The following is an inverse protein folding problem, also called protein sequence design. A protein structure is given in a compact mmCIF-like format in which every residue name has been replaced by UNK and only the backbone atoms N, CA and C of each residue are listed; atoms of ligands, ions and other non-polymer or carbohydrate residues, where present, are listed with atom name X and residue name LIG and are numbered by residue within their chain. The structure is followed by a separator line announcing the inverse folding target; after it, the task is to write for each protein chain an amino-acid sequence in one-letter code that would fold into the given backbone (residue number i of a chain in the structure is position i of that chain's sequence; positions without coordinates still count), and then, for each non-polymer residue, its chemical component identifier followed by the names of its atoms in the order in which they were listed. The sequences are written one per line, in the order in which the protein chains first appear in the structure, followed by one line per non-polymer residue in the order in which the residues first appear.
data_IF_708806467001
#
_entry.id   IF_708806467001
#
_cell.length_a   1.000
_cell.length_b   1.000
_cell.length_c   1.000
_cell.angle_alpha   90.00
_cell.angle_beta   90.00
_cell.angle_gamma   90.00
#
_symmetry.space_group_name_H-M   'P 1'
#
loop_
_entity.id
_entity.type
_entity.pdbx_description
1 polymer ?
#
# COMPACT_ATOMS: atom_id res chain seq x y z
N UNK A 1 -25.78 17.97 3.01
CA UNK A 1 -25.40 17.43 3.95
C UNK A 1 -25.53 15.91 3.80
N UNK A 2 -24.69 14.77 4.26
CA UNK A 2 -24.56 13.73 4.44
C UNK A 2 -26.62 13.23 4.99
N UNK A 3 -27.04 11.89 3.98
CA UNK A 3 -27.99 11.63 4.97
C UNK A 3 -27.74 10.56 5.84
N UNK A 4 -28.25 10.74 6.72
CA UNK A 4 -27.83 10.18 8.13
C UNK A 4 -28.73 8.55 8.44
N UNK A 5 -28.34 7.52 7.74
CA UNK A 5 -29.65 6.51 7.54
C UNK A 5 -29.21 5.14 8.88
N UNK A 6 -30.22 5.41 9.90
CA UNK A 6 -30.21 4.22 10.86
C UNK A 6 -30.82 3.22 9.96
N UNK A 7 -30.04 1.57 9.79
CA UNK A 7 -29.82 0.57 9.47
C UNK A 7 -30.46 -0.09 10.51
N UNK A 8 -31.49 -1.03 10.74
CA UNK A 8 -31.24 -1.75 11.69
C UNK A 8 -31.51 -4.14 11.32
N UNK A 9 -31.77 -4.08 9.82
CA UNK A 9 -31.41 -5.31 9.11
C UNK A 9 -30.12 -5.47 8.41
N UNK A 10 -29.51 -6.57 9.19
CA UNK A 10 -28.08 -7.02 8.42
C UNK A 10 -28.00 -7.24 6.98
N UNK A 11 -28.92 -7.53 6.33
CA UNK A 11 -29.17 -7.95 5.14
C UNK A 11 -29.10 -7.10 4.02
N UNK A 12 -29.36 -5.96 4.42
CA UNK A 12 -30.07 -4.31 3.81
C UNK A 12 -28.60 -4.33 2.76
N UNK A 13 -29.45 -4.02 1.76
CA UNK A 13 -28.68 -4.18 0.19
C UNK A 13 -27.55 -2.86 0.49
N UNK A 14 -28.01 -1.95 0.91
CA UNK A 14 -27.03 -0.67 1.11
C UNK A 14 -25.67 -0.86 1.95
N UNK A 15 -25.65 -1.84 2.76
CA UNK A 15 -24.61 -2.01 3.59
C UNK A 15 -23.63 -3.62 2.83
N UNK A 16 -23.97 -3.74 1.93
CA UNK A 16 -23.35 -4.62 0.82
C UNK A 16 -21.81 -4.21 0.36
N UNK A 17 -21.20 -3.24 0.39
CA UNK A 17 -19.97 -2.66 0.34
C UNK A 17 -19.05 -3.44 1.56
N UNK A 18 -19.68 -3.55 3.03
CA UNK A 18 -19.27 -3.99 4.13
C UNK A 18 -19.52 -5.06 3.99
N UNK A 19 -20.15 -6.28 3.33
CA UNK A 19 -20.19 -7.59 3.76
C UNK A 19 -19.38 -8.55 4.03
N UNK A 20 -19.20 -9.29 4.87
CA UNK A 20 -17.74 -10.65 4.84
C UNK A 20 -16.55 -9.94 4.16
N UNK A 21 -15.99 -8.83 5.40
CA UNK A 21 -15.24 -8.63 4.91
C UNK A 21 -13.84 -8.91 5.69
N UNK A 22 -14.13 -10.36 6.76
CA UNK A 22 -13.06 -11.19 6.94
C UNK A 22 -12.87 -12.25 5.78
N UNK A 23 -13.49 -12.32 4.41
CA UNK A 23 -13.63 -13.39 3.95
C UNK A 23 -12.38 -12.70 2.60
N UNK A 24 -10.87 -13.09 2.56
CA UNK A 24 -10.17 -12.71 1.96
C UNK A 24 -10.07 -12.71 0.63
N UNK A 25 -11.02 -14.32 -0.21
CA UNK A 25 -10.74 -14.66 -1.30
C UNK A 25 -11.99 -13.54 -1.96
N UNK A 26 -12.70 -13.44 -1.02
CA UNK A 26 -13.91 -12.41 -1.79
C UNK A 26 -13.92 -11.57 -1.77
N UNK A 27 -13.32 -10.81 -1.27
CA UNK A 27 -13.00 -9.61 -1.46
C UNK A 27 -11.72 -8.95 -1.91
N UNK A 28 -10.89 -9.98 -2.35
CA UNK A 28 -10.05 -10.08 -3.11
C UNK A 28 -10.49 -9.62 -4.57
N UNK A 29 -11.06 -10.49 -4.88
CA UNK A 29 -12.37 -10.50 -6.50
C UNK A 29 -12.90 -9.17 -6.31
N UNK A 30 -13.83 -9.06 -5.32
CA UNK A 30 -14.80 -7.96 -5.85
C UNK A 30 -14.44 -6.60 -5.27
N UNK A 31 -13.51 -6.36 -4.18
CA UNK A 31 -13.12 -4.35 -4.05
C UNK A 31 -12.58 -4.30 -5.13
N UNK A 32 -11.94 -4.27 -6.38
CA UNK A 32 -10.75 -4.37 -7.45
C UNK A 32 -12.18 -4.40 -9.07
N UNK A 33 -12.89 -5.48 -8.50
CA UNK A 33 -14.05 -5.67 -9.68
C UNK A 33 -15.21 -4.43 -9.72
N UNK A 34 -15.60 -4.01 -8.49
CA UNK A 34 -16.62 -3.15 -8.22
C UNK A 34 -15.92 -1.95 -8.14
N UNK A 35 -14.91 -1.83 -8.33
CA UNK A 35 -13.90 -0.36 -8.37
C UNK A 35 -13.90 0.39 -6.58
N UNK A 36 -14.07 -0.46 -5.81
CA UNK A 36 -13.67 0.05 -3.95
C UNK A 36 -12.67 -0.66 -3.60
N UNK A 37 -12.92 0.10 -2.09
CA UNK A 37 -11.96 -0.59 -1.20
C UNK A 37 -12.61 0.25 0.19
N UNK A 38 -11.67 -0.48 1.10
CA UNK A 38 -12.46 0.30 2.66
C UNK A 38 -11.39 0.33 3.41
N UNK A 39 -11.83 2.20 4.02
CA UNK A 39 -10.84 2.89 4.90
C UNK A 39 -11.66 2.34 6.51
N UNK A 40 -10.68 1.95 6.97
CA UNK A 40 -11.00 1.56 8.48
C UNK A 40 -10.45 2.85 9.79
N UNK A 41 -11.29 3.84 10.51
CA UNK A 41 -11.13 4.38 11.11
C UNK A 41 -10.79 5.89 10.74
N UNK A 42 -10.91 6.91 11.56
CA UNK A 42 -11.33 8.18 11.48
C UNK A 42 -9.82 9.07 11.05
N UNK A 43 -8.63 8.31 11.33
CA UNK A 43 -7.30 9.24 10.74
C UNK A 43 -7.52 8.46 9.43
N UNK A 44 -7.38 7.23 9.40
CA UNK A 44 -7.89 6.51 7.40
C UNK A 44 -8.65 7.21 6.91
N UNK A 45 -9.38 7.38 7.24
CA UNK A 45 -10.67 7.81 6.26
C UNK A 45 -10.17 9.06 5.96
N UNK A 46 -10.14 10.06 6.86
CA UNK A 46 -9.53 11.61 6.62
C UNK A 46 -8.53 11.73 5.85
N UNK A 47 -7.30 10.83 6.14
CA UNK A 47 -6.26 10.58 4.89
C UNK A 47 -6.87 10.29 3.60
N UNK A 48 -7.69 9.47 3.38
CA UNK A 48 -8.26 8.86 2.13
C UNK A 48 -9.07 10.13 1.48
N UNK A 49 -9.95 10.98 1.86
CA UNK A 49 -10.75 11.78 1.94
C UNK A 49 -10.06 13.37 1.31
N UNK A 50 -8.83 13.58 2.16
CA UNK A 50 -7.66 14.61 1.96
C UNK A 50 -6.82 14.06 0.29
N UNK A 51 -6.20 12.77 0.13
CA UNK A 51 -6.13 12.04 -0.81
C UNK A 51 -6.83 11.95 -2.35
N UNK A 52 -8.38 13.25 -1.99
CA UNK A 52 -9.19 12.76 -3.17
C UNK A 52 -9.79 11.98 -3.91
N UNK A 53 -10.27 10.70 -2.39
CA UNK A 53 -10.52 9.27 -3.02
C UNK A 53 -12.22 10.18 -2.40
N UNK A 54 -13.23 9.48 -3.50
CA UNK A 54 -14.70 9.93 -3.66
C UNK A 54 -15.08 8.73 -2.64
N UNK A 55 -15.98 8.96 -1.72
CA UNK A 55 -16.54 8.26 -0.63
C UNK A 55 -17.63 7.66 -1.40
N UNK A 56 -18.21 6.47 -1.48
CA UNK A 56 -19.20 5.80 -1.57
C UNK A 56 -20.25 5.93 -0.74
N UNK A 57 -19.71 5.44 0.71
CA UNK A 57 -20.90 6.03 1.95
C UNK A 57 -20.24 5.50 3.07
N UNK A 58 -20.25 5.84 4.52
CA UNK A 58 -19.79 5.56 5.61
C UNK A 58 -20.37 4.26 6.41
N UNK A 59 -20.27 3.32 7.25
CA UNK A 59 -20.64 2.68 7.99
C UNK A 59 -19.99 3.13 9.58
N UNK A 60 -21.21 3.71 10.55
CA UNK A 60 -20.57 3.79 12.35
C UNK A 60 -21.40 3.54 13.16
N UNK A 61 -21.19 3.61 14.65
CA UNK A 61 -22.25 3.15 15.33
C UNK A 61 -22.06 4.82 15.62
N UNK A 62 -23.52 5.03 16.26
CA UNK A 62 -23.85 6.11 17.22
C UNK A 62 -23.06 6.98 17.55
N UNK A 63 -22.03 6.73 18.65
CA UNK A 63 -21.18 7.24 19.17
C UNK A 63 -20.13 7.97 18.18
N UNK A 64 -19.87 7.35 17.26
CA UNK A 64 -19.25 8.23 16.48
C UNK A 64 -19.33 9.06 15.15
N UNK A 65 -20.83 9.48 15.61
CA UNK A 65 -21.40 10.09 14.56
C UNK A 65 -20.50 11.62 14.84
N UNK A 66 -20.67 12.36 16.03
CA UNK A 66 -20.20 13.22 16.43
C UNK A 66 -18.65 13.96 16.03
N UNK A 67 -17.78 12.06 16.69
CA UNK A 67 -16.30 12.18 15.99
C UNK A 67 -16.00 12.36 14.77
N UNK A 68 -17.26 12.11 13.68
CA UNK A 68 -16.99 12.23 12.08
C UNK A 68 -17.57 13.01 11.31
N UNK A 69 -17.94 14.06 12.40
CA UNK A 69 -19.20 15.19 12.43
C UNK A 69 -18.17 15.73 11.01
N UNK A 70 -17.37 16.41 11.17
CA UNK A 70 -16.69 17.32 9.95
C UNK A 70 -16.66 16.57 8.81
N UNK A 71 -16.26 15.37 8.62
CA UNK A 71 -16.41 14.27 7.89
C UNK A 71 -17.98 14.29 6.73
N UNK A 72 -18.47 14.26 7.77
CA UNK A 72 -19.91 13.89 7.63
C UNK A 72 -20.78 15.01 6.69
N UNK A 73 -20.29 16.20 7.28
CA UNK A 73 -21.24 17.45 7.11
C UNK A 73 -20.78 18.16 5.28
N UNK A 74 -18.62 17.80 4.96
CA UNK A 74 -18.03 18.06 3.76
C UNK A 74 -18.71 17.16 2.83
N UNK A 75 -19.49 16.00 3.15
CA UNK A 75 -19.43 14.68 1.93
C UNK A 75 -20.99 14.72 1.80
N UNK A 76 -21.19 14.47 0.35
CA UNK A 76 -22.59 14.05 0.32
C UNK A 76 -22.65 12.86 0.16
N UNK A 77 -21.82 11.73 0.40
CA UNK A 77 -22.38 10.41 0.62
C UNK A 77 -22.99 9.95 1.93
N UNK A 78 -23.79 8.56 1.39
CA UNK A 78 -24.71 8.29 2.95
C UNK A 78 -23.95 7.65 3.53
N UNK A 79 -24.43 8.19 5.35
CA UNK A 79 -23.75 7.76 6.30
C UNK A 79 -24.70 6.51 6.91
N UNK A 80 -24.29 5.06 7.44
CA UNK A 80 -24.76 4.23 7.54
C UNK A 80 -24.77 3.94 9.53
N UNK A 81 -25.84 4.62 10.23
CA UNK A 81 -25.60 4.18 11.31
C UNK A 81 -26.32 3.26 11.93
N UNK A 82 -25.55 2.48 12.86
CA UNK A 82 -25.67 0.93 13.08
C UNK A 82 -25.42 0.74 14.46
N UNK A 83 -26.19 -0.65 14.75
CA UNK A 83 -25.78 -0.79 16.55
C UNK A 83 -24.25 -2.08 15.73
N UNK A 84 -23.40 -1.52 17.39
CA UNK A 84 -22.04 -2.54 17.12
C UNK A 84 -22.34 -3.70 17.18
N UNK A 85 -23.58 -4.64 17.49
CA UNK A 85 -23.85 -6.36 17.08
C UNK A 85 -24.42 -6.28 15.52
N UNK A 86 -24.66 -5.31 15.13
CA UNK A 86 -25.08 -5.12 13.75
C UNK A 86 -23.95 -5.48 12.74
N UNK A 87 -22.99 -3.92 13.26
CA UNK A 87 -21.50 -3.77 12.60
C UNK A 87 -21.39 -5.33 12.00
N UNK A 88 -20.61 -5.90 13.91
CA UNK A 88 -20.05 -7.27 13.56
C UNK A 88 -20.67 -8.34 12.98
N UNK A 89 -22.02 -8.51 12.84
CA UNK A 89 -22.81 -9.47 11.78
C UNK A 89 -22.24 -9.23 10.03
N UNK A 90 -22.53 -8.05 9.92
CA UNK A 90 -22.61 -7.60 8.48
C UNK A 90 -20.88 -7.49 7.70
N UNK A 91 -19.92 -7.35 9.25
CA UNK A 91 -18.21 -7.04 8.63
C UNK A 91 -18.06 -8.53 8.75
N UNK A 92 -18.34 -9.75 9.74
CA UNK A 92 -17.56 -10.51 10.39
C UNK A 92 -16.58 -10.45 11.39
N UNK A 93 -16.35 -9.47 11.89
CA UNK A 93 -15.28 -8.64 13.38
C UNK A 93 -15.82 -7.67 13.89
N UNK A 94 -15.38 -7.67 14.72
CA UNK A 94 -15.78 -6.53 16.03
C UNK A 94 -15.06 -5.37 15.86
N UNK A 95 -15.71 -4.25 15.23
CA UNK A 95 -15.09 -2.91 14.72
C UNK A 95 -14.98 -2.00 15.92
N UNK A 96 -13.75 -2.09 16.29
CA UNK A 96 -13.15 -1.36 17.47
C UNK A 96 -13.04 -0.04 17.09
N UNK A 97 -12.35 0.53 15.70
CA UNK A 97 -12.09 1.99 15.81
C UNK A 97 -13.58 2.57 14.84
N UNK A 98 -14.89 1.62 15.42
CA UNK A 98 -16.22 2.27 15.02
C UNK A 98 -16.80 3.18 13.74
N UNK A 99 -15.59 3.70 12.78
CA UNK A 99 -16.15 3.53 11.63
C UNK A 99 -15.49 3.83 10.26
N UNK A 100 -15.79 2.94 9.57
CA UNK A 100 -15.77 2.02 8.00
C UNK A 100 -16.18 3.01 7.33
N UNK A 101 -15.39 3.45 6.02
CA UNK A 101 -15.52 3.96 5.17
C UNK A 101 -15.79 3.00 3.77
N UNK A 102 -16.74 2.78 2.54
CA UNK A 102 -16.26 2.62 1.93
C UNK A 102 -15.77 3.60 0.43
N UNK A 103 -14.58 3.60 0.09
CA UNK A 103 -14.43 4.58 -1.09
C UNK A 103 -14.33 3.90 -2.44
N UNK A 104 -14.18 4.56 -3.04
CA UNK A 104 -14.29 4.68 -5.17
C UNK A 104 -12.49 4.49 -5.63
N UNK A 105 -12.01 3.64 -5.62
CA UNK A 105 -11.07 3.27 -6.29
C UNK A 105 -10.52 4.72 -7.99
N UNK A 106 -9.59 4.83 -7.87
CA UNK A 106 -9.20 5.71 -8.80
C UNK A 106 -8.53 4.92 -9.54
N UNK A 107 -8.72 5.83 -11.21
CA UNK A 107 -7.55 4.83 -12.06
C UNK A 107 -5.74 5.10 -11.87
N UNK A 108 -5.27 3.99 -11.57
CA UNK A 108 -3.51 3.88 -11.38
C UNK A 108 -3.24 4.25 -12.56
N UNK A 109 -2.19 5.46 -12.33
CA UNK A 109 -1.09 5.89 -13.18
C UNK A 109 -0.22 4.72 -13.92
N UNK A 110 0.32 5.20 -15.27
CA UNK A 110 0.99 4.16 -15.82
C UNK A 110 2.41 4.12 -14.93
N UNK A 111 2.85 3.03 -15.01
CA UNK A 111 4.79 2.95 -15.00
C UNK A 111 5.24 3.73 -15.63
N UNK A 112 4.88 4.13 -16.71
CA UNK A 112 5.87 5.48 -17.78
C UNK A 112 5.30 6.51 -16.98
N UNK A 113 4.13 6.54 -16.65
CA UNK A 113 4.22 8.26 -16.21
C UNK A 113 4.75 8.63 -15.02
N UNK A 114 5.13 7.34 -14.05
CA UNK A 114 5.47 8.03 -12.63
C UNK A 114 7.34 7.85 -12.62
N UNK A 115 7.30 7.34 -13.80
CA UNK A 115 9.58 6.83 -14.07
C UNK A 115 9.52 8.17 -14.97
N UNK A 116 8.90 9.20 -15.22
CA UNK A 116 9.20 11.17 -15.99
C UNK A 116 9.75 11.79 -14.90
N UNK A 117 9.02 11.55 -13.95
CA UNK A 117 9.52 12.19 -12.64
C UNK A 117 10.14 12.19 -11.26
N UNK A 118 9.83 10.59 -11.05
CA UNK A 118 10.39 10.29 -9.82
C UNK A 118 12.01 9.95 -10.27
N UNK A 119 12.45 9.91 -9.58
CA UNK A 119 13.86 9.48 -8.90
C UNK A 119 14.41 8.45 -8.27
N UNK A 120 13.84 8.22 -7.19
CA UNK A 120 13.63 6.94 -6.16
C UNK A 120 12.42 6.62 -6.14
N UNK A 121 12.53 4.80 -6.67
CA UNK A 121 11.41 4.03 -6.86
C UNK A 121 11.73 2.41 -6.41
N UNK A 122 10.38 1.77 -5.91
CA UNK A 122 10.94 0.45 -4.96
C UNK A 122 9.91 -0.07 -6.01
N UNK A 123 10.47 -1.06 -6.69
CA UNK A 123 9.95 -2.24 -7.15
C UNK A 123 10.14 -3.65 -6.40
N UNK A 124 8.24 -3.73 -6.43
CA UNK A 124 8.49 -4.91 -5.82
C UNK A 124 8.18 -6.62 -6.54
N UNK A 125 8.56 -7.44 -6.24
CA UNK A 125 8.41 -9.06 -7.09
C UNK A 125 7.64 -9.98 -6.06
N UNK A 126 6.45 -10.09 -6.26
CA UNK A 126 5.67 -10.91 -5.88
C UNK A 126 5.55 -11.13 -4.22
N UNK A 127 5.34 -9.78 -3.55
CA UNK A 127 4.95 -9.37 -2.47
C UNK A 127 3.35 -9.54 -2.06
N UNK A 128 2.94 -10.59 -1.71
CA UNK A 128 2.15 -11.30 -1.38
C UNK A 128 1.26 -10.94 -0.20
N UNK A 129 1.55 -10.49 0.85
CA UNK A 129 0.82 -10.28 2.14
C UNK A 129 1.06 -9.21 2.30
N UNK A 130 -0.28 -8.30 2.62
CA UNK A 130 -1.21 -7.09 2.86
C UNK A 130 -0.28 -6.21 3.82
N UNK A 131 0.34 -6.59 4.99
CA UNK A 131 1.05 -6.33 6.06
C UNK A 131 2.32 -6.09 5.42
N UNK A 132 2.93 -6.66 4.94
CA UNK A 132 4.60 -6.51 4.46
C UNK A 132 4.27 -5.43 3.42
N UNK A 133 2.80 -5.27 2.48
CA UNK A 133 2.92 -4.46 1.39
C UNK A 133 2.61 -2.16 2.45
N UNK A 134 1.42 -2.96 2.98
CA UNK A 134 1.36 -1.50 4.14
C UNK A 134 2.68 -1.05 4.50
N UNK A 135 3.39 -2.15 4.77
CA UNK A 135 5.02 -1.60 6.13
C UNK A 135 5.88 -0.96 5.06
N UNK A 136 5.78 -1.65 3.89
CA UNK A 136 6.52 -0.86 2.51
C UNK A 136 6.76 0.67 2.14
N UNK A 137 4.99 0.64 2.15
CA UNK A 137 4.34 1.87 1.65
C UNK A 137 4.31 3.00 2.55
N UNK A 138 4.42 2.68 3.92
CA UNK A 138 4.48 3.36 4.91
C UNK A 138 5.82 3.81 5.15
N UNK A 139 6.62 2.65 4.92
CA UNK A 139 8.38 3.44 4.94
C UNK A 139 8.87 4.30 3.81
N UNK A 140 7.82 3.60 2.62
CA UNK A 140 8.71 4.62 1.32
C UNK A 140 7.99 6.62 1.47
N UNK A 141 6.89 6.12 1.92
CA UNK A 141 6.28 7.27 2.26
C UNK A 141 7.06 8.47 3.09
N UNK A 142 7.44 7.58 4.53
CA UNK A 142 7.73 8.23 5.91
C UNK A 142 9.75 8.49 5.26
N UNK A 143 10.58 8.14 4.26
CA UNK A 143 11.73 8.42 3.83
C UNK A 143 11.98 8.65 2.74
N UNK A 144 10.73 9.39 1.89
CA UNK A 144 10.34 10.03 0.53
C UNK A 144 10.91 9.15 -0.79
N UNK A 145 10.94 8.06 -0.53
CA UNK A 145 10.46 7.65 -1.66
C UNK A 145 9.41 8.22 -2.92
N UNK A 146 9.54 8.39 -4.17
CA UNK A 146 8.54 9.19 -4.74
C UNK A 146 7.87 8.25 -5.73
N UNK A 147 8.23 6.78 -5.76
CA UNK A 147 7.15 5.69 -6.32
C UNK A 147 7.16 4.65 -6.02
N UNK A 148 6.12 3.77 -6.57
CA UNK A 148 6.55 2.02 -6.31
C UNK A 148 5.61 1.78 -7.14
N UNK A 149 6.68 0.38 -7.88
CA UNK A 149 6.17 -0.54 -9.57
C UNK A 149 6.10 -1.82 -8.43
N UNK A 150 4.69 -2.25 -8.70
CA UNK A 150 4.34 -3.64 -8.43
C UNK A 150 4.45 -4.66 -9.69
N UNK A 151 5.15 -6.37 -9.52
CA UNK A 151 5.19 -6.98 -10.31
C UNK A 151 3.22 -7.42 -10.34
N UNK A 152 3.22 -8.20 -11.49
CA UNK A 152 1.54 -8.53 -11.58
C UNK A 152 0.93 -8.85 -10.44
N UNK A 153 1.35 -9.78 -9.92
CA UNK A 153 1.07 -11.30 -8.63
C UNK A 153 1.25 -10.24 -7.37
N UNK A 154 1.66 -9.34 -7.41
CA UNK A 154 2.06 -8.49 -6.12
C UNK A 154 0.67 -8.32 -5.24
N UNK A 155 0.32 -8.40 -3.71
CA UNK A 155 -1.30 -8.22 -3.50
C UNK A 155 -1.25 -6.50 -3.30
N UNK A 156 -2.25 -6.28 -3.27
CA UNK A 156 -3.50 -5.06 -3.30
C UNK A 156 -2.79 -3.76 -2.32
N UNK A 157 -2.57 -3.28 -2.82
CA UNK A 157 -1.96 -1.87 -1.83
C UNK A 157 -3.20 -1.12 -0.96
N UNK A 158 -4.31 -1.43 -1.99
CA UNK A 158 -5.86 -0.82 -1.17
C UNK A 158 -6.55 -1.30 -0.54
N UNK A 159 -6.27 -2.81 -0.52
CA UNK A 159 -6.55 -3.90 0.63
C UNK A 159 -6.93 -3.44 2.28
N UNK A 160 -8.25 -3.86 2.29
CA UNK A 160 -8.14 -2.94 4.22
C UNK A 160 -6.87 -3.08 4.88
N UNK A 161 -6.51 -4.34 4.67
CA UNK A 161 -5.35 -4.70 5.80
C UNK A 161 -4.01 -3.89 5.42
N UNK A 162 -3.92 -4.20 4.12
CA UNK A 162 -2.68 -2.74 3.71
C UNK A 162 -2.61 -1.49 3.85
N UNK A 163 -4.15 -1.06 3.88
CA UNK A 163 -4.50 0.44 4.34
C UNK A 163 -3.93 0.61 5.83
N UNK A 164 -4.92 -0.08 6.23
CA UNK A 164 -4.44 -0.18 7.87
C UNK A 164 -3.09 -0.23 8.45
N UNK A 165 -2.70 -1.22 7.92
CA UNK A 165 -0.84 -1.47 8.56
C UNK A 165 -0.28 -0.44 8.47
N UNK A 166 -0.90 0.58 6.96
CA UNK A 166 0.24 2.04 6.59
C UNK A 166 -0.10 3.26 6.82
N UNK A 167 -1.21 2.54 7.88
CA UNK A 167 -2.12 4.03 8.75
C UNK A 167 -2.36 5.08 7.07
N UNK A 168 -2.49 4.72 5.91
CA UNK A 168 -3.07 5.64 5.05
C UNK A 168 -2.23 6.52 4.08
N UNK A 169 -0.52 5.50 4.42
CA UNK A 169 0.58 6.13 3.92
C UNK A 169 0.29 5.73 2.30
N UNK A 170 -0.25 4.43 1.88
CA UNK A 170 -0.23 4.11 0.35
C UNK A 170 -1.53 4.95 -0.47
N UNK A 171 -1.75 5.99 0.37
CA UNK A 171 -2.29 7.11 -0.54
C UNK A 171 -1.55 8.60 -1.23
N UNK A 172 -0.79 7.94 -0.03
CA UNK A 172 0.45 8.94 -0.32
C UNK A 172 1.54 9.06 -1.20
N UNK A 173 1.86 8.18 -1.70
CA UNK A 173 3.14 7.41 -2.61
C UNK A 173 2.42 6.51 -3.85
N UNK A 174 2.48 7.27 -4.82
CA UNK A 174 1.82 7.08 -6.44
C UNK A 174 2.53 5.37 -6.51
N UNK A 175 1.72 4.38 -6.80
CA UNK A 175 2.27 3.16 -7.78
C UNK A 175 1.73 2.92 -9.26
N UNK A 176 2.39 2.17 -9.84
CA UNK A 176 1.81 1.16 -10.75
C UNK A 176 1.93 -0.31 -10.92
N UNK A 177 0.91 -0.54 -11.54
CA UNK A 177 1.45 -2.38 -12.01
C UNK A 177 2.59 -2.45 -13.00
N UNK A 178 2.88 -3.42 -13.09
CA UNK A 178 4.17 -3.44 -14.20
C UNK A 178 3.16 -4.68 -15.43
N UNK A 179 3.06 -5.06 -16.29
CA UNK A 179 2.08 -5.64 -17.18
C UNK A 179 2.70 -7.16 -17.42
N UNK A 180 3.98 -6.95 -17.26
CA UNK A 180 5.03 -8.01 -17.82
C UNK A 180 6.05 -8.24 -17.07
N UNK A 181 6.50 -9.29 -16.13
CA UNK A 181 7.02 -9.33 -15.51
C UNK A 181 8.32 -10.76 -16.10
N UNK A 182 9.76 -10.75 -16.09
CA UNK A 182 10.22 -9.33 -15.44
C UNK A 182 10.71 -8.35 -16.48
N UNK A 183 10.12 -8.69 -17.96
CA UNK A 183 10.27 -7.61 -19.21
C UNK A 183 10.07 -6.18 -18.69
N UNK A 184 9.05 -5.81 -18.13
CA UNK A 184 9.26 -4.64 -18.08
C UNK A 184 10.34 -4.05 -17.16
N UNK A 185 10.92 -4.12 -16.36
CA UNK A 185 12.29 -3.80 -15.79
C UNK A 185 12.99 -3.20 -16.85
N UNK A 186 13.03 -3.46 -18.09
CA UNK A 186 13.85 -2.77 -19.36
C UNK A 186 13.53 -1.68 -19.14
N UNK A 187 11.78 -1.65 -19.32
CA UNK A 187 11.75 0.30 -19.42
C UNK A 187 11.96 0.91 -18.01
N UNK A 188 12.04 0.55 -16.83
CA UNK A 188 13.13 0.97 -15.66
C UNK A 188 14.42 1.79 -16.03
N UNK A 189 14.92 0.87 -16.96
CA UNK A 189 16.22 0.94 -16.79
C UNK A 189 16.28 1.83 -18.05
N UNK A 190 15.12 2.14 -19.44
CA UNK A 190 15.67 3.03 -19.94
C UNK A 190 15.01 4.21 -19.98
N UNK A 191 14.01 4.61 -18.73
CA UNK A 191 14.48 5.58 -18.37
C UNK A 191 15.33 6.34 -17.52
N UNK A 192 16.35 5.47 -17.50
CA UNK A 192 17.65 6.45 -16.43
C UNK A 192 18.25 6.15 -14.94
N UNK A 193 17.02 4.60 -14.93
CA UNK A 193 17.14 4.37 -13.38
C UNK A 193 18.22 3.14 -13.46
N UNK A 194 19.16 3.06 -12.20
CA UNK A 194 20.48 2.03 -11.74
C UNK A 194 19.40 1.13 -11.32
N UNK A 195 19.26 -0.06 -11.46
CA UNK A 195 18.24 -1.17 -10.68
C UNK A 195 19.37 -1.76 -10.18
N UNK A 196 18.94 -2.18 -8.76
CA UNK A 196 19.48 -2.31 -7.23
C UNK A 196 18.75 -3.32 -6.71
N UNK A 197 18.93 -4.83 -7.11
CA UNK A 197 18.29 -5.88 -6.50
C UNK A 197 19.00 -5.95 -4.91
N UNK A 198 17.70 -6.20 -4.29
CA UNK A 198 17.84 -6.12 -2.64
C UNK A 198 17.85 -7.85 -2.67
N UNK A 199 19.41 -8.20 -1.69
CA UNK A 199 19.18 -9.95 -1.90
C UNK A 199 20.17 -10.07 -0.79
N UNK A 200 20.16 -11.38 0.18
CA UNK A 200 21.09 -11.50 1.00
C UNK A 200 22.34 -12.21 0.60
N UNK A 201 22.75 -12.23 -0.19
CA UNK A 201 23.99 -13.27 -1.42
C UNK A 201 25.22 -12.35 -0.70
N UNK A 202 26.02 -13.10 -0.36
CA UNK A 202 27.43 -12.55 0.38
C UNK A 202 28.17 -12.33 -0.64
N UNK A 203 27.93 -12.63 -2.38
CA UNK A 203 28.28 -12.28 -2.98
C UNK A 203 27.98 -10.59 -3.89
N UNK A 204 26.55 -10.11 -3.52
CA UNK A 204 26.25 -8.64 -3.44
C UNK A 204 27.13 -7.78 -2.24
N UNK A 205 27.18 -6.28 -2.80
CA UNK A 205 27.43 -5.34 -2.53
C UNK A 205 27.33 -4.87 -1.14
N UNK A 206 27.56 -4.52 0.17
CA UNK A 206 26.89 -3.81 1.14
C UNK A 206 25.78 -3.03 0.18
N UNK A 207 24.92 -2.12 0.96
CA UNK A 207 24.47 -0.59 0.69
C UNK A 207 25.17 0.23 0.98
N UNK A 208 26.45 0.68 2.06
CA UNK A 208 26.97 1.23 2.23
C UNK A 208 27.86 1.77 1.03
N UNK A 209 28.79 0.00 0.56
CA UNK A 209 29.75 0.25 -0.76
C UNK A 209 28.77 0.84 -2.09
N UNK A 210 27.84 0.08 -1.86
CA UNK A 210 26.67 0.51 -3.50
C UNK A 210 26.68 2.53 -3.17
N UNK A 211 26.62 2.90 -2.08
CA UNK A 211 26.41 4.28 -1.71
C UNK A 211 24.97 4.73 -3.00
N UNK A 212 23.45 4.10 -2.52
CA UNK A 212 22.73 4.47 -3.38
C UNK A 212 22.15 5.91 -3.55
N UNK A 213 22.41 6.81 -2.32
CA UNK A 213 22.62 8.09 -2.10
C UNK A 213 22.99 8.75 -3.48
N UNK A 214 24.02 8.45 -3.56
CA UNK A 214 24.48 9.04 -4.71
C UNK A 214 24.25 8.91 -6.39
N UNK A 215 23.47 8.01 -6.59
CA UNK A 215 22.98 7.61 -7.17
C UNK A 215 21.79 9.00 -8.28
N UNK A 216 21.94 9.46 -9.46
CA UNK A 216 20.58 9.94 -10.10
C UNK A 216 19.14 9.37 -10.17
N UNK A 217 19.23 8.22 -10.10
CA UNK A 217 18.06 7.86 -10.37
C UNK A 217 18.48 6.27 -10.01
N UNK A 218 17.33 5.80 -8.86
CA UNK A 218 17.53 4.04 -8.59
C UNK A 218 16.42 3.96 -8.21
N UNK A 219 16.20 2.82 -9.28
CA UNK A 219 15.27 1.52 -8.30
C UNK A 219 15.63 0.04 -7.51
N UNK A 220 14.99 0.40 -6.27
CA UNK A 220 15.88 -0.76 -5.74
C UNK A 220 14.55 -1.56 -5.62
N UNK A 221 14.49 -2.74 -6.20
CA UNK A 221 13.92 -3.93 -6.11
C UNK A 221 13.98 -4.78 -4.92
N UNK A 222 12.90 -5.63 -4.63
CA UNK A 222 12.64 -5.93 -3.19
C UNK A 222 11.90 -7.18 -3.38
N UNK A 223 12.20 -8.33 -3.22
CA UNK A 223 11.43 -10.27 -3.84
C UNK A 223 10.55 -9.98 -1.82
N UNK A 224 10.03 -11.53 -2.45
CA UNK A 224 9.04 -12.26 -1.43
C UNK A 224 9.69 -12.56 -0.40
N UNK A 225 8.67 -12.51 0.12
CA UNK A 225 9.54 -13.56 2.06
C UNK A 225 10.17 -14.91 1.05
N UNK A 226 10.92 -15.47 2.01
CA UNK A 226 11.54 -16.63 1.53
C UNK A 226 12.01 -16.84 0.30
N UNK A 227 11.46 -16.50 -1.05
CA UNK A 227 11.93 -17.11 -1.61
C UNK A 227 13.06 -15.89 -2.00
N UNK A 228 13.13 -14.26 -1.89
CA UNK A 228 13.50 -13.26 -2.23
C UNK A 228 12.93 -12.98 -3.98
N UNK A 229 13.95 -12.38 -4.47
CA UNK A 229 13.67 -11.93 -6.02
C UNK A 229 13.95 -12.96 -7.20
N UNK A 230 13.45 -13.22 -7.84
CA UNK A 230 13.72 -14.44 -8.69
C UNK A 230 15.07 -14.53 -9.37
N UNK A 231 15.23 -15.68 -10.20
CA UNK A 231 16.72 -15.90 -10.89
C UNK A 231 16.47 -14.47 -12.13
N UNK A 232 15.35 -14.31 -12.27
CA UNK A 232 15.52 -13.81 -13.75
C UNK A 232 15.30 -12.04 -13.44
N UNK A 233 15.07 -11.86 -11.90
CA UNK A 233 14.74 -10.26 -11.72
C UNK A 233 16.52 -9.90 -11.16
N UNK A 234 17.07 -10.70 -10.79
CA UNK A 234 18.92 -10.76 -10.21
C UNK A 234 19.58 -10.75 -11.30
N UNK A 235 19.04 -11.41 -12.92
CA UNK A 235 19.90 -11.17 -14.02
C UNK A 235 19.73 -10.18 -14.46
N UNK A 236 18.53 -9.44 -14.22
CA UNK A 236 17.94 -8.22 -14.89
C UNK A 236 18.44 -6.54 -14.55
N UNK A 237 18.81 -6.97 -12.88
CA UNK A 237 19.25 -5.88 -12.34
C UNK A 237 20.93 -5.32 -12.84
N UNK A 238 20.87 -4.42 -12.34
CA UNK A 238 22.33 -3.67 -12.77
C UNK A 238 23.52 -4.13 -11.54
N UNK A 239 23.46 -4.05 -10.56
CA UNK A 239 23.82 -4.30 -9.37
C UNK A 239 23.20 -4.84 -8.12
N UNK A 240 23.86 -5.80 -7.78
CA UNK A 240 23.08 -6.57 -6.11
C UNK A 240 23.80 -5.49 -5.12
N UNK A 241 22.56 -5.65 -4.16
CA UNK A 241 22.44 -4.62 -3.02
C UNK A 241 22.34 -5.67 -1.70
N UNK A 242 23.35 -5.70 -0.22
CA UNK A 242 22.94 -6.24 0.79
C UNK A 242 22.53 -5.54 1.48
N UNK A 243 22.18 -6.15 3.02
CA UNK A 243 22.15 -5.38 4.39
C UNK A 243 22.58 -5.98 5.02
N UNK A 244 24.30 -6.14 5.62
CA UNK A 244 25.10 -6.68 6.39
C UNK A 244 24.32 -7.12 7.41
N UNK A 245 24.11 -8.77 7.40
CA UNK A 245 23.78 -9.36 8.67
C UNK A 245 24.83 -10.29 9.78
N UNK A 246 24.42 -10.23 11.48
CA UNK A 246 24.77 -10.28 12.20
C UNK A 246 24.70 -11.68 12.95
N UNK A 247 25.27 -12.39 13.87
CA UNK A 247 25.06 -13.47 14.83
C UNK A 247 23.80 -14.26 13.71
N UNK A 248 24.36 -14.90 12.57
CA UNK A 248 24.05 -15.89 11.63
C UNK A 248 22.40 -15.78 11.28
N UNK A 249 21.91 -14.75 11.31
CA UNK A 249 20.98 -14.03 10.81
C UNK A 249 20.92 -14.20 9.21
N UNK A 250 20.77 -14.71 8.96
CA UNK A 250 19.75 -14.92 7.10
C UNK A 250 19.29 -13.86 6.56
N UNK A 251 18.27 -13.24 7.63
CA UNK A 251 17.80 -12.37 6.76
C UNK A 251 16.62 -11.59 7.10
N UNK A 252 16.12 -10.31 6.90
CA UNK A 252 15.03 -9.48 7.80
C UNK A 252 14.16 -9.85 7.17
N UNK A 253 12.83 -9.68 8.03
CA UNK A 253 11.49 -9.03 7.22
C UNK A 253 11.61 -8.11 5.89
N UNK A 254 11.04 -8.32 4.83
CA UNK A 254 10.90 -8.16 3.76
C UNK A 254 10.65 -6.12 4.33
N UNK A 255 9.96 -6.01 5.08
CA UNK A 255 9.30 -4.62 5.34
C UNK A 255 10.12 -3.67 6.36
N UNK A 256 11.11 -4.71 7.11
CA UNK A 256 11.93 -4.25 8.06
C UNK A 256 13.39 -4.17 6.68
N UNK A 257 13.90 -4.96 6.02
CA UNK A 257 14.77 -4.85 5.31
C UNK A 257 14.79 -3.02 4.05
N UNK A 258 13.45 -3.45 3.64
CA UNK A 258 13.05 -2.42 3.28
C UNK A 258 13.23 -0.70 3.83
N UNK A 259 13.01 -0.51 5.14
CA UNK A 259 12.72 0.53 5.68
C UNK A 259 14.57 0.78 5.90
N UNK A 260 15.27 -0.30 5.95
CA UNK A 260 16.46 -0.02 6.04
C UNK A 260 17.31 0.57 4.93
N UNK A 261 16.65 0.19 3.43
CA UNK A 261 16.78 0.05 2.19
C UNK A 261 16.97 1.54 1.65
N UNK A 262 15.50 1.75 1.72
CA UNK A 262 15.23 2.99 1.77
C UNK A 262 16.08 4.40 2.64
N UNK A 263 16.21 4.15 3.67
CA UNK A 263 17.25 5.07 4.16
C UNK A 263 18.52 5.42 3.91
N UNK A 264 19.29 4.32 3.32
CA UNK A 264 20.73 4.59 2.98
C UNK A 264 20.32 4.59 1.67
N UNK A 265 18.55 4.89 0.71
CA UNK A 265 18.72 5.90 -0.35
C UNK A 265 18.35 6.90 -0.41
N UNK A 266 17.88 7.01 0.60
CA UNK A 266 17.67 8.73 1.45
C UNK A 266 18.44 9.71 1.57
N UNK A 267 19.80 9.02 2.61
CA UNK A 267 21.15 9.53 3.37
C UNK A 267 21.48 10.10 2.19
N UNK A 268 21.93 11.57 2.86
CA UNK A 268 22.49 12.81 2.03
C UNK A 268 21.17 14.27 1.30
N UNK A 269 20.09 13.47 1.22
CA UNK A 269 19.11 14.67 0.72
C UNK A 269 19.07 15.89 1.78
N UNK A 270 19.47 17.32 1.43
CA UNK A 270 18.76 18.13 2.45
C UNK A 270 17.45 17.63 3.15
N UNK A 271 17.59 18.22 4.65
CA UNK A 271 16.20 18.21 4.84
C UNK A 271 15.21 19.39 4.46
N UNK A 272 14.23 18.82 3.70
CA UNK A 272 13.46 19.75 3.63
C UNK A 272 11.96 20.77 4.30
#
# INVERSE_FOLDING_TARGET
VADLITVEDPDDPRLRDYTGLTDVELRRKREPAEGLFIAEGEKVIRRAKDAGYEMRSMLLSAKWVDVMRDVIDELPAPVYAVSPELAERVTGYHVHRGALASMQRKPLPTAADLLQTARRVVVMESVNDHTNIGAIFRSAAALGMDAVLLSPDCADPLYRRSVKVSMGAVFSVPYARLDTWPKSLESVREAGFTLLALTPDEKAKSLDEAAPHKMDRVALMLGAEGDGLSRQALIAADEWVRIPMAHGVDSLNVGAAAAVAFYAVATGRPET
#
